data_IF_821122343834
#
_entry.id   IF_821122343834
#
_cell.length_a   1.000
_cell.length_b   1.000
_cell.length_c   1.000
_cell.angle_alpha   90.00
_cell.angle_beta   90.00
_cell.angle_gamma   90.00
#
_symmetry.space_group_name_H-M   'P 1'
#
loop_
_entity.id
_entity.type
_entity.pdbx_description
1 polymer ?
#
# COMPACT_ATOMS: atom_id res chain seq x y z
N UNK A 1 40.85 -15.31 -15.38
CA UNK A 1 39.90 -16.40 -16.02
C UNK A 1 39.18 -15.61 -17.20
N UNK A 2 38.90 -16.12 -18.19
CA UNK A 2 38.04 -15.44 -19.02
C UNK A 2 36.69 -14.97 -18.68
N UNK A 3 36.43 -13.60 -18.62
CA UNK A 3 35.20 -12.72 -18.16
C UNK A 3 34.03 -12.88 -19.34
N UNK A 4 32.99 -13.67 -18.99
CA UNK A 4 32.12 -14.48 -20.04
C UNK A 4 30.97 -12.96 -20.32
N UNK A 5 30.62 -12.65 -22.03
CA UNK A 5 30.12 -12.22 -22.16
C UNK A 5 28.19 -12.99 -22.53
N UNK A 6 27.34 -12.87 -21.77
CA UNK A 6 26.15 -13.50 -21.81
C UNK A 6 25.02 -12.70 -22.67
N UNK A 7 24.52 -13.12 -23.24
CA UNK A 7 23.28 -12.90 -23.95
C UNK A 7 22.37 -12.14 -22.70
N UNK A 8 22.12 -10.70 -23.05
CA UNK A 8 21.22 -9.70 -22.14
C UNK A 8 19.63 -10.53 -22.08
N UNK A 9 19.36 -10.29 -20.65
CA UNK A 9 17.47 -9.99 -20.89
C UNK A 9 17.13 -8.52 -20.88
N UNK A 10 16.76 -8.02 -22.21
CA UNK A 10 16.25 -6.57 -22.48
C UNK A 10 14.82 -6.40 -21.78
N UNK A 11 14.54 -7.34 -21.82
CA UNK A 11 12.96 -7.33 -20.90
C UNK A 11 12.64 -8.53 -20.05
N UNK A 12 11.66 -8.08 -19.12
CA UNK A 12 11.33 -9.11 -18.13
C UNK A 12 10.98 -10.49 -19.04
N UNK A 13 9.90 -10.34 -20.31
CA UNK A 13 9.42 -11.61 -20.49
C UNK A 13 10.54 -12.20 -21.91
N UNK A 14 11.39 -11.66 -22.16
CA UNK A 14 12.60 -12.04 -23.33
C UNK A 14 13.45 -13.47 -22.65
N UNK A 15 12.87 -14.12 -23.58
CA UNK A 15 13.54 -15.44 -23.12
C UNK A 15 14.94 -15.65 -24.15
N UNK A 16 14.66 -15.36 -25.89
CA UNK A 16 15.44 -15.61 -26.52
C UNK A 16 15.75 -13.81 -27.51
N UNK A 17 16.89 -13.28 -28.22
CA UNK A 17 16.66 -12.44 -28.87
C UNK A 17 18.04 -12.68 -30.33
N UNK A 18 18.04 -11.74 -31.00
CA UNK A 18 18.85 -12.04 -32.50
C UNK A 18 19.71 -10.73 -32.19
N UNK A 19 21.28 -11.44 -32.53
CA UNK A 19 22.44 -11.11 -32.42
C UNK A 19 22.46 -10.09 -33.72
N UNK A 20 22.46 -8.90 -33.82
CA UNK A 20 22.39 -8.58 -34.87
C UNK A 20 23.52 -8.40 -36.17
N UNK A 21 25.11 -7.59 -35.01
CA UNK A 21 26.38 -7.16 -35.14
C UNK A 21 26.75 -7.15 -33.88
N UNK A 22 28.22 -7.39 -34.73
CA UNK A 22 29.25 -7.06 -33.26
C UNK A 22 30.07 -5.59 -33.84
N UNK A 23 30.32 -4.34 -33.13
CA UNK A 23 31.12 -3.37 -33.17
C UNK A 23 32.49 -3.60 -33.02
N UNK A 24 33.16 -4.78 -32.33
CA UNK A 24 34.23 -4.95 -32.23
C UNK A 24 34.46 -6.70 -33.08
N UNK A 25 36.12 -6.37 -33.31
CA UNK A 25 36.74 -7.71 -33.39
C UNK A 25 37.90 -8.74 -32.53
N UNK A 26 37.66 -10.25 -32.72
CA UNK A 26 38.45 -10.89 -32.08
C UNK A 26 39.86 -9.71 -31.59
N UNK A 27 40.75 -9.56 -30.36
CA UNK A 27 41.80 -8.91 -30.60
C UNK A 27 42.09 -7.33 -30.44
N UNK A 28 40.51 -6.62 -30.04
CA UNK A 28 40.26 -5.47 -29.90
C UNK A 28 40.40 -5.43 -28.45
N UNK A 29 41.02 -4.40 -28.12
CA UNK A 29 41.10 -3.75 -26.58
C UNK A 29 39.52 -2.90 -25.92
N UNK A 30 39.28 -3.32 -25.57
CA UNK A 30 37.97 -2.57 -24.68
C UNK A 30 37.84 -2.07 -23.53
N UNK A 31 36.86 -1.02 -23.30
CA UNK A 31 36.75 -0.58 -21.80
C UNK A 31 35.32 -0.66 -21.29
N UNK A 32 35.04 -0.24 -19.88
CA UNK A 32 34.11 -0.12 -19.75
C UNK A 32 32.91 1.07 -20.29
N UNK A 33 32.05 0.69 -20.58
CA UNK A 33 31.31 1.22 -22.06
C UNK A 33 31.43 1.53 -22.97
N UNK A 34 31.79 1.00 -23.71
CA UNK A 34 32.81 0.56 -25.19
C UNK A 34 31.61 -0.45 -25.44
N UNK A 35 30.72 -0.06 -26.99
CA UNK A 35 30.06 -0.72 -27.31
C UNK A 35 29.94 -2.12 -28.07
N UNK A 36 30.14 -3.09 -27.49
CA UNK A 36 30.40 -4.23 -28.04
C UNK A 36 29.11 -5.13 -29.39
N UNK A 37 28.48 -4.69 -29.57
CA UNK A 37 27.05 -5.40 -29.99
C UNK A 37 25.58 -5.02 -30.14
N UNK A 38 25.59 -5.54 -31.12
CA UNK A 38 23.64 -4.94 -31.22
C UNK A 38 22.81 -6.50 -30.98
N UNK A 39 21.66 -6.08 -30.89
CA UNK A 39 20.38 -6.91 -30.03
C UNK A 39 19.54 -6.25 -30.74
N UNK A 40 18.77 -7.21 -31.66
CA UNK A 40 17.65 -6.74 -32.31
C UNK A 40 16.30 -7.84 -31.13
N UNK A 41 15.29 -7.13 -31.04
CA UNK A 41 14.14 -7.46 -30.31
C UNK A 41 12.75 -7.26 -31.47
N UNK A 42 12.11 -7.87 -30.69
CA UNK A 42 10.75 -7.86 -31.33
C UNK A 42 10.16 -6.23 -31.01
N UNK A 43 10.68 -5.33 -30.13
CA UNK A 43 10.51 -3.80 -30.30
C UNK A 43 11.23 -2.77 -30.34
N UNK A 44 12.79 -3.18 -30.23
CA UNK A 44 13.90 -2.16 -30.47
C UNK A 44 15.24 -2.91 -30.62
N UNK A 45 16.28 -2.19 -31.85
CA UNK A 45 17.45 -2.39 -31.55
C UNK A 45 18.09 -2.07 -30.35
N UNK A 46 18.76 -2.85 -29.82
CA UNK A 46 19.49 -2.39 -28.51
C UNK A 46 21.22 -2.48 -28.38
N UNK A 47 22.00 -1.61 -28.17
CA UNK A 47 23.40 -2.03 -27.48
C UNK A 47 23.91 -2.27 -26.66
N UNK A 48 24.84 -3.12 -26.90
CA UNK A 48 25.33 -4.19 -25.57
C UNK A 48 26.44 -2.95 -25.26
N UNK A 49 27.04 -2.81 -24.01
CA UNK A 49 28.68 -2.50 -23.49
C UNK A 49 29.00 -3.54 -22.67
N UNK A 50 30.11 -2.62 -23.02
CA UNK A 50 31.36 -3.55 -22.05
C UNK A 50 31.10 -3.32 -20.76
N UNK A 51 30.91 -4.20 -19.47
CA UNK A 51 30.94 -3.84 -18.20
C UNK A 51 32.10 -3.51 -17.58
N UNK A 52 33.03 -4.66 -18.10
CA UNK A 52 34.95 -4.78 -18.09
C UNK A 52 35.36 -3.96 -18.53
N UNK A 53 36.93 -3.47 -18.20
CA UNK A 53 38.13 -3.32 -19.52
C UNK A 53 38.69 -4.76 -19.85
N UNK A 54 39.03 -4.82 -21.61
CA UNK A 54 39.47 -6.28 -21.58
C UNK A 54 40.06 -6.19 -22.89
N UNK A 55 40.63 -7.40 -23.38
CA UNK A 55 40.55 -7.88 -24.94
C UNK A 55 39.72 -8.62 -24.84
N UNK A 56 39.13 -8.89 -26.56
CA UNK A 56 37.96 -9.84 -27.03
C UNK A 56 38.44 -10.70 -27.62
N UNK A 57 38.43 -11.62 -26.96
CA UNK A 57 39.20 -13.07 -26.57
C UNK A 57 38.95 -14.14 -27.83
N UNK A 58 37.57 -14.42 -27.49
CA UNK A 58 36.66 -14.96 -28.41
C UNK A 58 35.30 -14.66 -28.98
N UNK A 59 35.31 -14.48 -30.06
CA UNK A 59 33.44 -14.74 -30.01
C UNK A 59 32.85 -15.82 -30.44
N UNK A 60 32.12 -15.85 -29.81
CA UNK A 60 31.55 -17.71 -29.73
C UNK A 60 29.93 -17.14 -30.66
N UNK A 61 29.06 -16.77 -30.92
CA UNK A 61 28.29 -16.68 -31.55
C UNK A 61 28.02 -15.32 -32.77
N UNK A 62 28.26 -15.85 -33.82
CA UNK A 62 28.35 -14.71 -34.72
C UNK A 62 27.46 -13.97 -34.62
N UNK A 63 27.57 -12.79 -35.71
CA UNK A 63 26.49 -11.49 -35.70
C UNK A 63 25.16 -11.96 -37.11
N UNK A 64 24.12 -11.64 -36.75
CA UNK A 64 23.31 -12.15 -38.00
C UNK A 64 22.70 -13.78 -37.08
N UNK A 65 22.94 -14.12 -35.83
CA UNK A 65 22.63 -15.09 -35.37
C UNK A 65 21.05 -14.99 -34.47
N UNK A 66 19.78 -15.40 -35.10
CA UNK A 66 18.74 -15.35 -34.32
C UNK A 66 18.46 -16.54 -33.48
N UNK A 67 17.27 -16.27 -32.53
CA UNK A 67 17.10 -16.82 -31.30
C UNK A 67 18.49 -17.13 -30.26
N UNK A 68 18.54 -16.27 -30.01
CA UNK A 68 20.35 -16.93 -28.71
C UNK A 68 19.53 -16.76 -27.75
N UNK A 69 19.58 -17.81 -26.94
CA UNK A 69 18.92 -17.68 -25.42
C UNK A 69 19.24 -16.94 -24.60
N UNK A 70 19.09 -16.14 -23.87
CA UNK A 70 18.99 -15.57 -22.62
C UNK A 70 20.06 -16.09 -21.90
N UNK A 71 21.19 -15.53 -21.48
CA UNK A 71 22.25 -16.34 -20.42
C UNK A 71 22.98 -17.06 -21.42
N UNK A 72 23.22 -16.84 -22.32
CA UNK A 72 24.17 -17.90 -23.60
C UNK A 72 25.07 -17.40 -23.52
N UNK A 73 26.11 -17.59 -23.20
CA UNK A 73 27.72 -17.05 -23.83
C UNK A 73 27.78 -16.75 -24.81
N UNK A 74 28.03 -15.26 -25.54
CA UNK A 74 28.36 -14.77 -26.59
C UNK A 74 29.29 -14.59 -26.79
N UNK A 75 30.04 -14.09 -26.27
CA UNK A 75 31.57 -13.82 -26.26
C UNK A 75 32.72 -13.75 -25.19
N UNK A 76 33.73 -14.01 -24.92
CA UNK A 76 34.93 -13.86 -24.12
C UNK A 76 35.94 -13.08 -24.11
N UNK A 77 35.84 -12.40 -22.65
CA UNK A 77 37.31 -11.01 -22.62
C UNK A 77 38.05 -11.76 -22.05
N UNK A 78 39.21 -11.23 -22.41
CA UNK A 78 40.53 -12.12 -21.55
C UNK A 78 41.03 -10.59 -21.14
N UNK A 79 41.36 -10.60 -19.40
CA UNK A 79 42.44 -9.11 -18.96
C UNK A 79 43.05 -8.85 -19.08
N UNK A 80 43.57 -8.25 -18.67
CA UNK A 80 45.22 -7.29 -18.98
C UNK A 80 46.50 -8.40 -18.27
N UNK A 81 46.67 -9.30 -19.42
CA UNK A 81 47.71 -9.70 -19.12
C UNK A 81 47.56 -11.41 -18.99
N UNK A 82 46.33 -12.12 -19.44
CA UNK A 82 45.88 -13.41 -19.69
C UNK A 82 46.52 -14.12 -21.13
N UNK A 83 47.12 -15.18 -21.00
CA UNK A 83 47.66 -15.54 -22.76
C UNK A 83 46.49 -16.03 -23.40
N UNK A 84 45.86 -15.86 -24.40
CA UNK A 84 45.38 -17.16 -25.29
C UNK A 84 45.06 -18.60 -25.28
N UNK A 85 46.06 -18.69 -24.52
CA UNK A 85 45.67 -20.52 -23.75
C UNK A 85 44.95 -20.89 -22.71
N UNK A 86 44.09 -19.38 -22.55
CA UNK A 86 43.31 -20.06 -21.08
C UNK A 86 41.90 -19.97 -22.02
N UNK A 87 42.07 -19.70 -22.93
CA UNK A 87 40.77 -19.56 -23.98
C UNK A 87 40.09 -21.37 -24.56
N UNK A 88 41.34 -22.24 -24.36
CA UNK A 88 41.46 -23.67 -24.80
C UNK A 88 40.52 -24.66 -23.42
N UNK A 89 40.53 -23.85 -21.99
CA UNK A 89 40.32 -24.98 -20.63
C UNK A 89 38.76 -24.29 -20.88
N UNK A 90 38.37 -23.63 -21.50
CA UNK A 90 36.54 -23.14 -21.28
C UNK A 90 35.78 -24.68 -21.93
N UNK A 91 35.82 -25.54 -21.51
CA UNK A 91 34.96 -26.92 -21.68
C UNK A 91 33.60 -26.39 -21.39
N UNK A 92 32.76 -25.87 -22.68
CA UNK A 92 31.28 -25.14 -23.09
C UNK A 92 30.28 -26.55 -22.67
N UNK A 93 29.72 -26.20 -22.19
CA UNK A 93 29.02 -27.00 -21.64
C UNK A 93 28.05 -26.63 -22.27
N UNK A 94 27.65 -26.93 -23.86
CA UNK A 94 26.55 -27.05 -24.78
C UNK A 94 25.66 -28.01 -24.07
N UNK A 95 25.20 -27.06 -23.06
CA UNK A 95 23.14 -27.14 -22.90
C UNK A 95 22.38 -26.89 -23.75
N UNK A 96 22.20 -27.61 -25.14
CA UNK A 96 21.38 -28.21 -25.91
C UNK A 96 20.27 -28.52 -25.49
N UNK A 97 19.31 -28.11 -24.36
CA UNK A 97 17.90 -29.21 -24.55
C UNK A 97 17.54 -29.60 -25.83
N UNK A 98 17.70 -30.66 -25.72
CA UNK A 98 17.20 -31.35 -27.15
C UNK A 98 15.54 -31.95 -26.18
N UNK A 99 14.31 -31.21 -26.51
CA UNK A 99 12.91 -31.44 -26.38
C UNK A 99 12.45 -31.69 -28.01
N UNK A 100 12.26 -33.17 -28.16
CA UNK A 100 11.60 -33.39 -29.18
C UNK A 100 10.22 -32.81 -29.12
N UNK A 101 9.68 -32.21 -30.22
CA UNK A 101 8.29 -31.29 -30.27
C UNK A 101 7.08 -32.47 -30.02
N UNK A 102 6.76 -32.35 -28.86
CA UNK A 102 5.34 -33.22 -28.75
C UNK A 102 4.56 -32.50 -28.98
N UNK A 103 3.52 -32.83 -30.00
CA UNK A 103 2.46 -32.60 -30.69
C UNK A 103 1.62 -31.62 -30.02
N UNK A 104 1.61 -30.18 -30.31
CA UNK A 104 1.22 -29.02 -29.83
C UNK A 104 -0.80 -29.41 -30.16
N UNK A 105 -1.25 -30.01 -28.91
CA UNK A 105 -3.02 -29.78 -29.07
C UNK A 105 -2.72 -28.51 -28.83
N UNK A 106 -3.79 -27.71 -29.97
CA UNK A 106 -4.37 -27.33 -30.13
C UNK A 106 -5.83 -26.80 -29.65
N UNK A 107 -5.16 -27.29 -28.27
CA UNK A 107 -6.29 -26.12 -27.20
C UNK A 107 -5.87 -25.05 -26.59
N UNK A 108 -5.72 -23.97 -27.15
CA UNK A 108 -5.56 -22.69 -26.46
C UNK A 108 -7.02 -22.68 -25.38
N UNK A 109 -6.63 -22.83 -23.98
CA UNK A 109 -7.34 -22.75 -23.10
C UNK A 109 -8.33 -21.26 -23.29
N UNK A 110 -9.39 -21.90 -23.73
CA UNK A 110 -10.68 -20.98 -23.53
C UNK A 110 -10.24 -19.89 -22.76
N UNK A 111 -10.21 -18.76 -22.28
CA UNK A 111 -9.93 -18.05 -20.87
C UNK A 111 -11.22 -18.22 -20.26
N UNK A 112 -11.05 -18.99 -18.91
CA UNK A 112 -11.96 -18.85 -18.16
C UNK A 112 -12.37 -17.66 -17.78
N UNK A 113 -14.30 -18.04 -18.11
CA UNK A 113 -14.53 -17.17 -18.04
C UNK A 113 -14.37 -16.96 -16.42
N UNK A 114 -14.28 -15.75 -16.03
CA UNK A 114 -14.08 -15.41 -14.68
C UNK A 114 -15.48 -15.86 -14.04
N UNK A 115 -15.08 -17.07 -13.20
CA UNK A 115 -15.78 -17.56 -12.59
C UNK A 115 -16.22 -16.62 -11.10
N UNK A 116 -17.50 -16.07 -11.38
CA UNK A 116 -17.83 -15.31 -10.05
C UNK A 116 -17.34 -15.91 -8.89
N UNK A 117 -16.25 -14.99 -7.61
CA UNK A 117 -16.20 -15.74 -6.88
C UNK A 117 -17.27 -15.98 -6.18
N UNK A 118 -17.29 -17.39 -6.15
CA UNK A 118 -18.26 -17.75 -5.25
C UNK A 118 -18.09 -17.24 -3.63
N UNK A 119 -19.55 -17.03 -3.20
CA UNK A 119 -19.08 -16.48 -1.63
C UNK A 119 -18.63 -17.13 -1.21
N UNK A 120 -17.10 -16.90 -0.90
CA UNK A 120 -16.07 -17.47 0.25
C UNK A 120 -16.82 -16.95 1.66
N UNK A 121 -17.43 -17.77 1.96
CA UNK A 121 -17.84 -18.17 3.57
C UNK A 121 -16.46 -17.37 4.58
N UNK A 122 -15.78 -16.77 4.13
CA UNK A 122 -14.73 -15.87 4.97
C UNK A 122 -15.23 -15.97 6.27
N UNK A 123 -14.78 -16.99 7.33
CA UNK A 123 -15.46 -16.87 8.77
C UNK A 123 -15.25 -15.52 9.03
N UNK A 124 -16.41 -15.17 9.19
CA UNK A 124 -17.05 -13.78 9.60
C UNK A 124 -15.65 -13.65 11.15
N UNK A 125 -14.90 -13.07 10.90
CA UNK A 125 -13.63 -12.32 12.29
C UNK A 125 -15.16 -11.53 12.98
N UNK A 126 -16.05 -11.86 13.27
CA UNK A 126 -16.54 -10.76 14.42
C UNK A 126 -15.81 -9.99 15.03
N UNK A 127 -16.21 -8.79 15.35
CA UNK A 127 -15.48 -8.14 16.26
C UNK A 127 -15.19 -8.86 17.32
N UNK A 128 -14.07 -8.60 18.52
CA UNK A 128 -14.19 -9.68 19.62
C UNK A 128 -15.26 -9.20 20.62
N UNK A 129 -16.14 -9.98 21.12
CA UNK A 129 -17.16 -9.56 22.15
C UNK A 129 -16.25 -9.14 23.30
N UNK A 130 -16.22 -7.81 23.36
CA UNK A 130 -15.21 -8.01 24.78
C UNK A 130 -15.88 -7.22 25.88
N UNK A 131 -16.27 -7.67 26.98
CA UNK A 131 -16.71 -8.28 28.04
C UNK A 131 -16.04 -7.38 29.40
N UNK A 132 -14.61 -6.99 29.00
CA UNK A 132 -13.52 -7.16 30.35
C UNK A 132 -13.43 -5.21 30.05
N UNK A 133 -12.46 -4.90 31.33
CA UNK A 133 -12.45 -3.84 31.82
C UNK A 133 -12.48 -2.99 30.61
N UNK A 134 -13.07 -1.33 30.62
CA UNK A 134 -12.76 -0.57 29.66
C UNK A 134 -11.81 0.94 30.44
N UNK A 135 -11.03 1.21 29.86
CA UNK A 135 -10.19 2.77 30.73
C UNK A 135 -10.50 3.38 29.50
N UNK A 136 -10.36 4.57 30.17
CA UNK A 136 -11.11 6.40 29.35
C UNK A 136 -9.86 7.27 28.72
N UNK A 137 -9.36 6.64 27.73
CA UNK A 137 -7.82 7.07 26.64
C UNK A 137 -8.15 8.03 25.35
N UNK A 138 -7.11 8.64 25.33
CA UNK A 138 -6.83 9.79 24.12
C UNK A 138 -6.66 8.81 23.18
N UNK A 139 -6.78 9.03 21.82
CA UNK A 139 -6.79 8.48 20.74
C UNK A 139 -5.67 8.18 20.73
N UNK A 140 -4.42 9.35 21.24
CA UNK A 140 -3.30 9.81 20.80
C UNK A 140 -2.61 8.53 22.43
N UNK A 141 -2.83 8.52 22.96
CA UNK A 141 -2.46 7.22 24.59
C UNK A 141 -2.75 5.78 23.72
N UNK A 142 -3.80 5.67 23.16
CA UNK A 142 -3.89 4.51 22.71
C UNK A 142 -3.23 3.86 21.61
N UNK A 143 -2.99 5.23 21.00
CA UNK A 143 -1.94 4.20 19.91
C UNK A 143 -0.48 4.64 20.58
N UNK A 144 0.11 5.82 21.17
CA UNK A 144 0.91 5.00 21.91
C UNK A 144 1.19 3.76 22.64
N UNK A 145 -0.09 3.50 23.98
CA UNK A 145 0.33 1.96 24.11
C UNK A 145 0.05 0.67 23.36
N UNK A 146 -0.34 1.13 22.23
CA UNK A 146 -0.55 -0.06 20.92
C UNK A 146 1.01 -0.10 20.61
N UNK A 147 1.52 1.03 20.57
CA UNK A 147 3.50 0.41 19.71
C UNK A 147 4.08 0.08 21.24
N UNK A 148 4.28 0.34 22.27
CA UNK A 148 4.86 0.27 23.30
C UNK A 148 4.15 -1.45 23.72
N UNK A 149 3.01 -2.09 23.71
CA UNK A 149 2.17 -2.69 23.90
C UNK A 149 3.33 -4.58 22.98
N UNK A 150 3.11 -4.04 21.55
CA UNK A 150 3.81 -4.66 20.51
C UNK A 150 5.25 -4.20 20.64
N UNK A 151 5.84 -3.45 21.31
CA UNK A 151 7.49 -3.12 21.46
C UNK A 151 7.81 -4.04 22.58
N UNK A 152 7.13 -4.24 23.85
CA UNK A 152 7.28 -5.50 24.44
C UNK A 152 7.39 -6.91 24.08
N UNK A 153 6.45 -7.20 23.08
CA UNK A 153 6.27 -8.55 22.98
C UNK A 153 7.15 -8.97 22.20
N UNK A 154 7.57 -7.63 21.04
CA UNK A 154 8.60 -8.29 19.58
C UNK A 154 9.68 -7.50 19.85
N UNK A 155 10.59 -8.02 19.79
CA UNK A 155 12.36 -6.92 19.73
C UNK A 155 11.89 -6.50 18.20
N UNK A 156 12.15 -6.77 17.41
CA UNK A 156 12.04 -6.70 16.06
C UNK A 156 11.41 -5.09 15.40
N UNK A 157 10.28 -5.05 16.80
CA UNK A 157 9.47 -3.86 16.66
C UNK A 157 10.19 -2.54 17.09
N UNK A 158 10.54 -1.29 15.71
CA UNK A 158 10.86 -0.54 16.53
C UNK A 158 10.24 0.74 16.10
N UNK A 159 10.34 2.00 16.39
CA UNK A 159 10.11 3.50 16.26
C UNK A 159 10.77 4.22 15.45
N UNK A 160 10.74 4.94 13.85
CA UNK A 160 11.64 5.58 13.18
C UNK A 160 11.29 6.60 13.19
N UNK A 161 11.38 8.01 13.15
CA UNK A 161 10.88 9.52 12.51
C UNK A 161 11.49 10.20 12.76
N UNK A 162 10.86 11.77 12.42
CA UNK A 162 11.20 12.63 13.21
C UNK A 162 10.41 13.33 14.49
N UNK A 163 11.49 13.82 15.68
CA UNK A 163 11.63 14.18 16.42
C UNK A 163 10.87 13.17 17.50
N UNK A 164 10.69 11.88 17.40
CA UNK A 164 9.94 11.13 18.17
C UNK A 164 10.66 10.34 18.99
N UNK A 165 11.88 10.53 19.38
CA UNK A 165 12.73 10.23 20.67
C UNK A 165 12.57 11.50 21.80
N UNK A 166 13.33 11.89 21.52
CA UNK A 166 13.63 13.22 21.91
C UNK A 166 12.75 14.54 22.68
N UNK A 167 12.01 14.35 21.43
CA UNK A 167 10.84 15.58 21.70
C UNK A 167 9.39 14.98 21.79
N UNK A 168 9.40 13.24 22.10
CA UNK A 168 8.45 12.39 22.04
C UNK A 168 7.32 12.69 21.01
N UNK A 169 7.54 12.81 20.11
CA UNK A 169 6.97 13.20 19.02
C UNK A 169 6.08 14.42 18.97
N UNK A 170 5.68 15.22 17.71
CA UNK A 170 4.81 16.43 17.38
C UNK A 170 3.88 16.64 18.49
N UNK A 171 2.91 15.46 18.04
CA UNK A 171 1.64 15.55 18.97
C UNK A 171 1.78 14.81 20.14
N UNK A 172 3.04 14.07 20.76
CA UNK A 172 3.22 13.47 21.59
C UNK A 172 2.89 12.05 22.20
N UNK A 173 2.78 11.28 20.70
CA UNK A 173 2.44 9.88 20.48
C UNK A 173 3.11 8.79 20.58
N UNK A 174 4.42 9.16 20.99
CA UNK A 174 5.81 8.52 20.90
C UNK A 174 6.03 9.07 22.52
N UNK A 175 5.65 9.60 23.73
CA UNK A 175 5.92 9.97 25.07
C UNK A 175 6.07 8.70 25.48
N UNK A 176 7.40 9.04 26.04
CA UNK A 176 7.82 7.81 27.45
C UNK A 176 8.34 6.47 26.64
N UNK A 177 8.15 6.53 25.14
CA UNK A 177 8.67 5.45 24.48
C UNK A 177 10.02 5.06 24.71
N UNK A 178 10.91 6.12 24.38
CA UNK A 178 12.67 7.00 25.03
C UNK A 178 12.84 5.63 25.90
N UNK A 179 12.42 6.61 27.01
CA UNK A 179 12.37 5.84 28.31
C UNK A 179 12.87 4.92 28.49
N UNK A 180 11.37 3.89 27.96
CA UNK A 180 11.21 2.44 28.16
C UNK A 180 12.06 1.73 27.42
N UNK A 181 12.45 1.98 26.14
CA UNK A 181 12.90 0.97 24.98
C UNK A 181 14.35 1.27 24.72
N UNK A 182 14.42 2.36 24.98
CA UNK A 182 16.08 3.23 24.72
C UNK A 182 16.24 3.66 23.08
N UNK A 183 17.33 4.17 22.95
CA UNK A 183 17.66 5.27 21.67
C UNK A 183 17.89 3.76 20.36
N UNK A 184 18.52 2.74 20.67
CA UNK A 184 18.40 1.39 19.83
C UNK A 184 16.95 1.22 18.95
N UNK A 185 15.78 1.47 19.49
CA UNK A 185 14.21 1.33 19.74
C UNK A 185 13.74 2.22 19.07
N UNK A 186 13.68 3.21 19.61
CA UNK A 186 13.38 4.86 18.92
C UNK A 186 14.32 5.59 18.84
N UNK A 187 14.10 6.24 17.80
CA UNK A 187 15.10 6.90 17.19
C UNK A 187 14.68 7.97 15.93
N UNK A 188 15.16 9.06 16.46
CA UNK A 188 14.72 10.38 16.08
C UNK A 188 15.88 9.91 14.52
N UNK A 189 14.90 11.02 13.32
CA UNK A 189 16.35 10.93 12.13
C UNK A 189 16.41 12.33 11.57
N UNK A 190 17.26 12.55 10.87
CA UNK A 190 17.35 14.19 10.11
C UNK A 190 16.31 14.33 9.56
N UNK A 191 15.18 15.68 9.24
CA UNK A 191 14.02 15.76 8.18
C UNK A 191 14.90 14.92 6.80
N UNK A 192 14.19 13.95 6.32
CA UNK A 192 14.49 13.57 5.31
C UNK A 192 13.78 12.29 4.87
N UNK A 193 12.57 12.59 5.08
CA UNK A 193 11.16 11.51 4.67
C UNK A 193 11.49 10.29 3.60
N UNK A 194 11.97 10.39 2.49
CA UNK A 194 13.13 9.59 1.58
C UNK A 194 13.95 8.98 2.57
N UNK A 195 14.33 9.69 3.57
CA UNK A 195 15.83 8.94 4.18
C UNK A 195 15.11 7.65 4.76
N UNK A 196 14.83 7.95 5.61
CA UNK A 196 13.82 7.41 6.69
C UNK A 196 13.03 6.39 6.54
N UNK A 197 12.23 6.55 5.36
CA UNK A 197 11.52 5.64 4.90
C UNK A 197 11.92 4.22 4.05
N UNK A 198 12.81 4.62 3.48
CA UNK A 198 13.97 4.03 2.87
C UNK A 198 14.80 3.09 3.73
N UNK A 199 15.32 3.53 4.75
CA UNK A 199 15.96 2.63 5.99
C UNK A 199 14.51 2.14 6.56
N UNK A 200 13.91 1.91 6.42
CA UNK A 200 12.74 1.45 7.40
C UNK A 200 12.49 0.38 6.48
N UNK A 201 11.90 0.45 4.92
CA UNK A 201 11.82 -0.33 4.44
C UNK A 201 12.95 -1.76 4.02
N UNK A 202 14.25 -1.08 3.85
CA UNK A 202 15.57 -1.89 3.80
C UNK A 202 15.61 -2.65 5.54
N UNK A 203 14.79 -2.03 6.65
CA UNK A 203 14.85 -3.26 7.65
C UNK A 203 14.06 -3.81 7.58
N UNK A 204 12.83 -3.82 6.75
CA UNK A 204 11.95 -4.37 6.83
C UNK A 204 12.35 -5.80 5.96
N UNK A 205 12.88 -5.40 5.14
CA UNK A 205 13.29 -6.74 4.03
C UNK A 205 14.53 -7.57 4.71
N UNK A 206 15.17 -6.92 5.98
CA UNK A 206 16.00 -7.73 7.03
C UNK A 206 15.46 -8.04 8.20
N UNK A 207 14.24 -8.16 8.42
CA UNK A 207 13.32 -8.96 9.11
C UNK A 207 12.95 -8.18 10.53
N UNK A 208 12.91 -6.76 10.43
CA UNK A 208 12.73 -6.12 11.73
C UNK A 208 11.45 -5.71 11.31
N UNK A 209 10.30 -5.20 12.16
CA UNK A 209 9.31 -4.70 11.80
C UNK A 209 8.85 -3.22 12.51
N UNK A 210 9.63 -2.08 11.16
CA UNK A 210 9.81 -0.84 11.69
C UNK A 210 7.72 0.26 11.90
N UNK A 211 7.83 0.65 12.57
CA UNK A 211 6.74 1.62 12.08
C UNK A 211 7.86 2.80 12.04
N UNK A 212 7.43 3.48 10.98
CA UNK A 212 7.72 4.63 10.36
C UNK A 212 6.84 5.95 10.97
N UNK A 213 7.21 6.84 11.50
CA UNK A 213 6.41 8.02 11.64
C UNK A 213 6.54 9.20 10.53
N UNK A 214 5.59 9.62 10.08
CA UNK A 214 5.31 10.93 9.25
C UNK A 214 5.11 12.18 10.13
N UNK A 215 5.70 13.13 10.01
CA UNK A 215 4.94 14.02 11.43
C UNK A 215 3.38 14.62 10.71
N UNK A 216 3.68 14.73 9.07
CA UNK A 216 2.02 14.66 8.82
C UNK A 216 2.05 13.64 7.73
N UNK A 217 1.29 12.96 7.54
CA UNK A 217 1.01 12.44 5.82
C UNK A 217 1.42 12.67 4.63
N UNK A 218 1.28 14.47 4.52
CA UNK A 218 1.28 15.56 3.24
C UNK A 218 3.14 14.99 3.33
N UNK A 219 3.80 14.77 4.06
CA UNK A 219 4.71 14.73 3.85
C UNK A 219 5.93 13.44 3.34
N UNK A 220 4.78 12.51 3.64
CA UNK A 220 4.69 11.65 3.05
C UNK A 220 5.14 11.39 1.55
N UNK A 221 4.70 12.08 0.60
CA UNK A 221 4.79 12.19 -0.70
C UNK A 221 6.69 11.96 -1.51
N UNK A 222 7.38 12.42 -0.19
CA UNK A 222 8.99 13.27 -0.65
C UNK A 222 9.56 11.13 -0.56
N UNK A 223 8.65 10.45 0.21
CA UNK A 223 8.83 9.42 0.37
C UNK A 223 7.62 8.15 -0.83
N UNK A 224 6.94 8.41 -1.25
CA UNK A 224 5.78 7.62 -2.14
C UNK A 224 6.55 6.37 -2.70
N UNK A 225 7.63 6.82 -3.74
CA UNK A 225 8.91 5.89 -4.33
C UNK A 225 8.46 4.20 -3.10
N UNK A 226 9.34 4.73 -1.97
CA UNK A 226 9.68 3.60 -1.22
C UNK A 226 8.43 3.19 -0.65
N UNK A 227 7.52 3.95 -0.18
CA UNK A 227 6.08 3.18 -0.05
C UNK A 227 5.62 2.37 -1.17
N UNK A 228 5.04 3.14 -2.54
CA UNK A 228 4.51 2.12 -3.60
C UNK A 228 4.99 1.63 -4.40
N UNK A 229 6.55 1.95 -4.58
CA UNK A 229 7.55 0.77 -4.97
C UNK A 229 8.31 -0.60 -4.29
N UNK A 230 8.81 0.20 -3.75
CA UNK A 230 9.68 -0.95 -2.48
C UNK A 230 8.69 -1.07 -1.81
N UNK A 231 8.23 -1.05 -0.77
CA UNK A 231 7.42 -2.03 0.05
C UNK A 231 6.14 -2.81 -0.15
N UNK A 232 5.82 -2.04 -1.29
CA UNK A 232 4.30 -2.49 -1.63
C UNK A 232 4.43 -3.71 -3.04
N UNK A 233 5.51 -3.66 -3.39
CA UNK A 233 5.80 -4.48 -4.72
C UNK A 233 6.97 -5.29 -4.68
N UNK A 234 7.58 -5.28 -3.31
CA UNK A 234 8.83 -6.00 -3.73
C UNK A 234 8.50 -7.78 -4.00
N UNK A 235 7.82 -7.75 -2.62
CA UNK A 235 7.35 -9.03 -2.33
C UNK A 235 6.54 -9.59 -3.30
N UNK A 236 5.98 -9.40 -4.56
CA UNK A 236 5.46 -9.97 -5.46
C UNK A 236 7.00 -9.99 -6.55
N UNK A 237 7.71 -8.59 -6.79
CA UNK A 237 8.99 -9.00 -7.88
C UNK A 237 9.90 -10.11 -7.35
N UNK A 238 9.71 -10.29 -5.84
CA UNK A 238 11.20 -11.58 -5.64
C UNK A 238 9.97 -12.85 -5.51
N UNK A 239 8.81 -12.63 -6.15
CA UNK A 239 7.91 -14.34 -6.45
C UNK A 239 7.98 -15.11 -4.88
N UNK A 240 7.38 -13.95 -3.80
CA UNK A 240 6.80 -14.25 -2.60
C UNK A 240 8.10 -14.23 -1.88
N UNK A 241 9.39 -13.72 -1.81
CA UNK A 241 10.64 -14.46 -1.10
C UNK A 241 10.74 -13.12 -0.13
N UNK A 242 10.67 -12.11 -0.43
CA UNK A 242 10.95 -10.89 0.34
C UNK A 242 9.85 -10.20 0.88
N UNK A 243 9.34 -10.25 2.56
CA UNK A 243 8.09 -9.67 2.63
C UNK A 243 8.72 -7.94 2.90
N UNK A 244 7.35 -7.57 3.73
CA UNK A 244 8.00 -5.49 3.97
C UNK A 244 7.12 -5.66 5.58
N UNK A 245 7.32 -6.33 6.55
CA UNK A 245 6.15 -6.02 7.25
C UNK A 245 6.51 -4.31 7.86
N UNK A 246 6.43 -3.63 7.41
CA UNK A 246 6.17 -2.01 8.20
C UNK A 246 5.10 -1.55 8.33
N UNK A 247 4.72 -0.48 8.98
CA UNK A 247 3.87 0.06 9.37
C UNK A 247 4.00 1.91 8.74
N UNK A 248 3.85 2.53 8.31
CA UNK A 248 4.06 4.30 7.92
C UNK A 248 2.51 4.81 8.50
N UNK A 249 2.65 5.71 9.69
CA UNK A 249 1.69 6.21 10.71
C UNK A 249 2.08 7.56 10.17
N UNK A 250 0.84 8.70 10.92
CA UNK A 250 1.14 9.55 11.31
C UNK A 250 -0.33 10.59 10.43
N UNK A 251 -1.10 11.57 11.30
CA UNK A 251 -1.86 12.52 10.90
C UNK A 251 -1.91 12.39 9.71
N UNK A 252 -3.21 12.48 9.00
CA UNK A 252 -3.72 12.82 7.62
C UNK A 252 -5.30 13.48 7.61
N UNK A 253 -5.20 14.07 6.85
CA UNK A 253 -6.74 14.91 6.36
C UNK A 253 -6.56 16.04 7.11
N UNK A 254 -7.37 17.01 6.82
CA UNK A 254 -8.01 18.29 7.99
C UNK A 254 -7.15 18.42 9.06
N UNK A 255 -6.25 19.54 9.39
CA UNK A 255 -5.43 19.99 10.51
C UNK A 255 -5.95 21.26 10.55
N UNK A 256 -5.11 21.51 11.79
CA UNK A 256 -5.90 23.00 12.80
C UNK A 256 -4.82 24.17 12.41
N UNK A 257 -5.22 24.78 11.28
CA UNK A 257 -4.82 26.70 10.87
C UNK A 257 -3.64 26.00 10.36
N UNK A 258 -3.10 25.19 9.37
CA UNK A 258 -1.71 25.00 8.72
C UNK A 258 -1.77 25.17 7.29
N UNK A 259 -2.82 25.22 6.61
CA UNK A 259 -3.11 25.59 5.09
C UNK A 259 -3.00 24.28 4.56
N UNK A 260 -3.64 24.46 3.42
CA UNK A 260 -3.78 23.22 1.96
C UNK A 260 -2.54 21.95 2.03
N UNK A 261 -0.81 22.86 2.21
CA UNK A 261 -0.41 21.83 2.12
C UNK A 261 0.14 20.83 3.08
N UNK A 262 -0.94 21.11 4.66
CA UNK A 262 -0.69 20.14 5.58
C UNK A 262 -1.74 19.96 5.71
N UNK A 263 -2.69 19.59 4.99
CA UNK A 263 -4.43 19.27 5.10
C UNK A 263 -5.04 18.63 4.24
N UNK A 264 -4.15 17.47 3.59
CA UNK A 264 -4.75 16.64 2.74
C UNK A 264 -5.22 15.61 2.91
N UNK A 265 -6.03 14.83 2.58
CA UNK A 265 -6.44 13.09 2.90
C UNK A 265 -5.80 12.31 1.56
N UNK A 266 -4.76 11.37 2.49
CA UNK A 266 -3.99 10.55 1.01
C UNK A 266 -4.55 9.07 1.24
N UNK A 267 -6.14 8.95 1.64
CA UNK A 267 -6.99 8.01 1.74
C UNK A 267 -6.90 7.13 0.39
N UNK A 268 -7.40 8.18 -0.88
CA UNK A 268 -7.66 7.46 -2.35
C UNK A 268 -6.05 7.18 -2.85
N UNK A 269 -5.29 8.14 -2.21
CA UNK A 269 -3.82 7.53 -2.69
C UNK A 269 -3.68 6.45 -2.70
N UNK A 270 -2.77 6.17 -1.04
CA UNK A 270 -2.29 4.81 -1.12
C UNK A 270 -3.50 3.63 -0.98
N UNK A 271 -4.87 4.00 -1.26
CA UNK A 271 -5.73 2.97 -0.96
C UNK A 271 -5.68 2.50 -2.90
N UNK A 272 -5.63 3.25 -4.15
CA UNK A 272 -5.20 2.59 -4.69
C UNK A 272 -4.03 1.80 -5.51
N UNK A 273 -3.14 1.75 -4.32
CA UNK A 273 -1.95 0.58 -4.42
C UNK A 273 -1.78 -0.39 -4.24
N UNK A 274 -2.15 -1.64 -5.21
CA UNK A 274 -1.75 -3.03 -4.32
C UNK A 274 -0.97 -3.43 -3.90
N UNK A 275 -0.97 -4.29 -2.91
CA UNK A 275 0.36 -4.73 -2.51
C UNK A 275 0.41 -3.83 -0.37
N UNK A 276 -0.40 -2.59 -0.80
CA UNK A 276 -0.23 -1.69 0.75
C UNK A 276 -2.06 -2.58 1.33
N UNK A 277 -1.89 -2.34 3.04
CA UNK A 277 -3.09 -1.79 3.44
C UNK A 277 -3.05 -0.72 4.24
N UNK A 278 -3.82 -0.39 3.98
CA UNK A 278 -4.77 1.29 4.13
C UNK A 278 -5.70 1.36 5.12
N UNK A 279 -5.43 1.59 6.76
CA UNK A 279 -6.18 1.88 7.59
C UNK A 279 -6.26 3.12 8.37
N UNK A 280 -7.56 3.85 8.67
CA UNK A 280 -8.33 4.91 8.77
C UNK A 280 -8.68 4.99 10.09
N UNK A 281 -8.61 4.90 11.32
CA UNK A 281 -8.91 4.43 12.41
C UNK A 281 -9.66 6.10 12.98
N UNK A 282 -11.31 6.03 13.68
CA UNK A 282 -12.08 7.17 14.09
C UNK A 282 -11.64 7.04 15.87
N UNK A 283 -12.21 5.94 16.64
CA UNK A 283 -12.15 5.90 17.97
C UNK A 283 -10.32 5.18 18.89
N UNK A 284 -10.61 5.93 19.90
CA UNK A 284 -9.34 4.81 20.83
C UNK A 284 -9.24 3.82 20.70
N UNK A 285 -10.34 2.70 20.52
CA UNK A 285 -10.08 1.37 20.57
C UNK A 285 -10.15 1.11 18.81
N UNK A 286 -9.91 1.54 18.11
CA UNK A 286 -9.76 1.10 16.62
C UNK A 286 -8.54 1.86 16.41
N UNK A 287 -8.03 2.58 17.00
CA UNK A 287 -6.59 2.65 17.02
C UNK A 287 -5.79 2.06 17.85
N UNK A 288 -6.26 1.59 19.20
CA UNK A 288 -5.22 0.30 19.66
C UNK A 288 -5.19 -0.42 19.19
N UNK A 289 -6.66 -1.14 18.71
CA UNK A 289 -6.50 -2.72 17.68
C UNK A 289 -6.10 -2.63 16.72
N UNK A 290 -6.51 -1.81 15.79
CA UNK A 290 -5.88 -1.67 14.26
C UNK A 290 -4.29 -1.48 14.32
N UNK A 291 -3.60 -0.57 14.62
CA UNK A 291 -2.27 -0.13 15.00
C UNK A 291 -1.69 -1.49 15.46
N UNK A 292 -2.13 -2.48 16.25
CA UNK A 292 -1.14 -4.06 16.48
C UNK A 292 -1.43 -4.79 15.62
N UNK A 293 -2.95 -4.41 15.07
CA UNK A 293 -3.01 -5.49 13.93
C UNK A 293 -2.20 -4.98 12.77
N UNK A 294 -1.66 -3.68 12.78
CA UNK A 294 -0.79 -3.63 11.31
C UNK A 294 0.51 -3.78 11.54
N UNK A 295 1.11 -3.51 12.97
CA UNK A 295 2.00 -3.75 13.81
C UNK A 295 2.72 -5.43 13.32
N UNK A 296 1.36 -6.24 13.51
CA UNK A 296 1.48 -7.96 12.96
C UNK A 296 1.01 -8.40 11.51
N UNK A 297 0.91 -7.43 10.89
CA UNK A 297 1.14 -8.04 9.12
C UNK A 297 2.49 -8.18 8.80
N UNK A 298 2.37 -9.78 8.18
CA UNK A 298 3.81 -9.68 7.06
C UNK A 298 3.70 -8.32 5.87
N UNK A 299 3.06 -7.80 5.80
CA UNK A 299 3.07 -6.70 4.94
C UNK A 299 2.63 -5.27 4.88
N UNK A 300 2.89 -4.39 4.30
CA UNK A 300 3.15 -3.00 4.68
C UNK A 300 1.61 -2.15 5.14
N UNK A 301 1.59 -1.52 5.94
CA UNK A 301 0.21 -1.07 6.14
C UNK A 301 0.71 0.87 6.25
N UNK A 302 -0.34 1.12 5.63
CA UNK A 302 -0.91 2.76 5.66
C UNK A 302 -1.83 3.24 6.99
N UNK A 303 -0.76 3.64 7.84
CA UNK A 303 -1.78 3.84 9.01
C UNK A 303 -2.19 5.20 9.04
N UNK A 304 -3.24 5.87 8.61
CA UNK A 304 -3.82 7.23 8.33
C UNK A 304 -4.41 7.93 9.58
N UNK A 305 -3.88 8.47 10.14
CA UNK A 305 -4.27 9.07 11.70
C UNK A 305 -5.22 10.43 11.40
N UNK A 306 -5.70 10.97 12.80
CA UNK A 306 -5.86 12.86 12.43
C UNK A 306 -5.57 13.10 13.46
N UNK A 307 -5.56 14.37 13.38
CA UNK A 307 -4.82 15.27 14.79
C UNK A 307 -5.50 15.82 15.35
N UNK A 308 -6.72 15.96 14.93
CA UNK A 308 -7.71 16.68 15.47
C UNK A 308 -8.82 15.49 16.74
N UNK A 309 -8.58 14.29 16.05
CA UNK A 309 -8.29 13.14 17.16
C UNK A 309 -7.93 12.40 17.98
N UNK A 310 -6.57 13.32 17.90
CA UNK A 310 -5.60 13.08 19.07
C UNK A 310 -5.76 13.01 20.50
N UNK A 311 -6.99 14.39 20.91
CA UNK A 311 -6.97 14.39 22.22
C UNK A 311 -8.55 13.79 22.64
N UNK A 312 -9.06 13.55 21.62
CA UNK A 312 -10.81 13.20 21.72
C UNK A 312 -10.43 11.77 22.67
N UNK A 313 -11.07 11.56 23.70
CA UNK A 313 -11.54 10.63 24.73
C UNK A 313 -12.51 10.00 24.41
N UNK A 314 -12.27 8.61 24.50
CA UNK A 314 -13.02 7.66 24.62
C UNK A 314 -12.84 6.17 25.68
N UNK A 315 -13.68 5.06 25.40
CA UNK A 315 -13.60 4.22 26.47
C UNK A 315 -12.99 2.84 25.39
N UNK A 316 -11.88 2.42 25.88
CA UNK A 316 -10.49 1.22 25.19
C UNK A 316 -10.95 0.15 25.95
N UNK A 317 -10.68 -1.02 25.64
CA UNK A 317 -10.49 -2.21 25.91
C UNK A 317 -9.15 -1.98 27.21
N UNK A 318 -9.46 -2.40 28.28
CA UNK A 318 -8.13 -2.61 29.22
C UNK A 318 -7.24 -3.43 28.89
N UNK A 319 -6.95 -4.25 27.36
CA UNK A 319 -6.64 -5.74 27.33
C UNK A 319 -5.33 -5.56 26.60
N UNK A 320 -4.45 -6.37 26.93
CA UNK A 320 -3.09 -6.51 26.48
C UNK A 320 -3.02 -7.23 24.65
N UNK A 321 -4.09 -8.26 24.99
CA UNK A 321 -4.33 -9.10 24.01
C UNK A 321 -5.47 -8.04 22.88
N UNK A 322 -5.85 -6.93 23.11
CA UNK A 322 -7.22 -6.18 22.19
C UNK A 322 -6.95 -5.75 20.94
N UNK A 323 -6.93 -6.78 19.68
CA UNK A 323 -6.36 -6.40 18.47
C UNK A 323 -7.61 -6.60 17.52
N UNK A 324 -8.25 -5.79 16.73
CA UNK A 324 -8.96 -5.40 16.02
C UNK A 324 -9.07 -6.11 14.31
N UNK A 325 -9.41 -6.61 13.59
CA UNK A 325 -9.15 -6.94 12.12
C UNK A 325 -8.81 -5.96 11.13
N UNK A 326 -7.70 -6.20 10.39
CA UNK A 326 -7.67 -5.53 9.04
C UNK A 326 -9.09 -5.54 8.31
N UNK A 327 -9.59 -4.76 7.44
CA UNK A 327 -10.37 -5.25 6.40
C UNK A 327 -11.91 -5.67 6.89
N UNK A 328 -12.49 -5.02 8.25
CA UNK A 328 -13.68 -5.10 8.70
C UNK A 328 -14.23 -3.86 9.39
N UNK A 329 -15.29 -3.73 8.99
CA UNK A 329 -16.01 -2.22 9.15
C UNK A 329 -16.85 -2.58 10.08
N UNK A 330 -17.34 -1.17 10.81
CA UNK A 330 -18.21 -1.09 12.12
C UNK A 330 -19.23 -0.59 12.18
N UNK A 331 -20.54 -1.24 12.41
CA UNK A 331 -21.88 -0.52 12.33
C UNK A 331 -21.63 0.36 13.75
N UNK A 332 -21.53 1.29 13.81
CA UNK A 332 -21.81 1.99 15.25
C UNK A 332 -23.07 2.80 15.54
N UNK A 333 -23.96 3.02 14.92
CA UNK A 333 -24.71 2.85 14.95
C UNK A 333 -26.22 1.78 13.82
N UNK A 334 -27.18 1.55 14.15
CA UNK A 334 -27.92 0.37 13.38
C UNK A 334 -29.11 1.51 12.93
N UNK A 335 -29.44 1.13 11.65
CA UNK A 335 -30.59 2.18 11.26
C UNK A 335 -31.13 1.38 10.18
N UNK A 336 -32.42 1.80 9.58
CA UNK A 336 -33.27 1.00 8.82
C UNK A 336 -33.82 2.02 7.62
N UNK A 337 -33.22 3.38 7.36
CA UNK A 337 -33.75 4.17 6.26
C UNK A 337 -32.87 4.57 5.49
N UNK A 338 -31.72 5.05 5.43
CA UNK A 338 -30.12 5.24 4.76
C UNK A 338 -29.19 4.70 5.69
N UNK A 339 -28.12 4.32 4.84
CA UNK A 339 -27.06 3.97 5.07
C UNK A 339 -25.73 5.06 4.96
N UNK A 340 -25.28 5.37 6.26
CA UNK A 340 -24.20 6.55 6.20
C UNK A 340 -22.84 5.84 6.19
N UNK A 341 -21.88 5.93 5.19
CA UNK A 341 -20.55 5.20 5.56
C UNK A 341 -19.76 6.35 5.64
N UNK A 342 -18.70 6.22 6.62
CA UNK A 342 -17.42 7.44 7.04
C UNK A 342 -16.14 6.31 7.20
N UNK A 343 -15.13 7.33 7.46
CA UNK A 343 -14.01 6.72 8.02
C UNK A 343 -13.26 7.56 9.00
N UNK A 344 -12.02 7.54 9.50
CA UNK A 344 -11.23 8.49 10.49
C UNK A 344 -12.74 9.50 11.25
N UNK A 345 -11.94 10.59 11.10
CA UNK A 345 -13.10 12.00 11.96
C UNK A 345 -14.20 12.23 11.31
N UNK A 346 -14.55 11.56 10.07
CA UNK A 346 -15.90 12.25 9.49
C UNK A 346 -17.11 10.90 10.18
N UNK A 347 -16.75 9.99 10.85
CA UNK A 347 -17.45 8.72 11.46
C UNK A 347 -18.27 9.67 12.90
N UNK A 348 -17.45 10.67 13.54
CA UNK A 348 -18.29 11.68 14.12
C UNK A 348 -19.20 12.39 13.60
N UNK A 349 -18.48 12.87 12.73
CA UNK A 349 -19.79 14.26 11.96
C UNK A 349 -20.75 13.16 11.48
N UNK A 350 -20.71 11.87 10.92
CA UNK A 350 -21.44 10.95 10.80
C UNK A 350 -22.92 10.26 11.83
N UNK A 351 -22.29 10.50 12.62
CA UNK A 351 -23.40 9.98 14.14
C UNK A 351 -24.12 11.32 14.31
N UNK A 352 -23.55 12.22 14.39
CA UNK A 352 -24.44 13.45 14.78
C UNK A 352 -25.22 14.19 13.87
N UNK A 353 -24.94 13.90 12.54
CA UNK A 353 -26.19 14.05 11.26
C UNK A 353 -27.20 12.85 11.70
N UNK A 354 -26.87 11.57 11.99
CA UNK A 354 -27.65 10.72 12.18
C UNK A 354 -28.44 10.74 13.67
N UNK A 355 -27.90 11.32 14.64
CA UNK A 355 -28.83 11.96 15.81
C UNK A 355 -29.96 13.44 15.50
N UNK A 356 -29.38 14.04 14.24
CA UNK A 356 -30.22 15.35 14.08
C UNK A 356 -31.62 14.46 12.55
N UNK A 357 -31.11 13.49 12.41
CA UNK A 357 -31.42 12.59 11.03
C UNK A 357 -33.40 12.06 11.70
N UNK A 358 -32.86 11.74 13.08
CA UNK A 358 -33.64 10.65 14.34
C UNK A 358 -34.86 11.48 14.67
N UNK A 359 -34.44 12.43 14.75
CA UNK A 359 -35.49 13.95 15.75
C UNK A 359 -35.99 14.39 14.85
N UNK A 360 -36.21 14.20 13.22
CA UNK A 360 -37.03 14.12 12.04
C UNK A 360 -37.07 12.34 12.14
N UNK A 361 -37.20 11.86 12.53
CA UNK A 361 -38.14 10.32 12.26
C UNK A 361 -37.52 9.11 11.11
N UNK A 362 -35.85 9.90 11.11
CA UNK A 362 -35.19 8.61 9.50
C UNK A 362 -33.81 8.14 10.57
N UNK A 363 -34.53 6.77 10.01
CA UNK A 363 -33.16 5.82 10.86
C UNK A 363 -31.68 5.91 10.23
N UNK A 364 -30.65 6.48 10.49
CA UNK A 364 -29.87 6.46 9.76
C UNK A 364 -28.91 4.96 10.25
N UNK A 365 -28.06 4.56 9.41
CA UNK A 365 -27.18 3.48 10.28
C UNK A 365 -25.81 4.17 9.98
N UNK A 366 -24.53 3.99 10.70
CA UNK A 366 -23.54 4.52 10.23
C UNK A 366 -22.67 3.55 10.46
N UNK A 367 -21.34 3.30 9.52
CA UNK A 367 -20.80 2.58 8.93
C UNK A 367 -19.59 3.17 9.05
N UNK A 368 -18.51 2.89 10.16
CA UNK A 368 -17.39 2.96 10.48
C UNK A 368 -16.41 2.02 9.48
N UNK A 369 -15.86 2.83 8.56
CA UNK A 369 -14.96 1.70 7.53
C UNK A 369 -13.80 1.08 8.25
N UNK A 370 -13.11 2.22 9.20
CA UNK A 370 -12.10 1.34 9.98
C UNK A 370 -10.93 0.96 8.77
N UNK A 371 -11.29 -0.06 7.57
CA UNK A 371 -10.15 0.28 6.46
C UNK A 371 -10.45 0.93 5.25
N UNK A 372 -9.79 1.50 4.53
CA UNK A 372 -9.91 1.51 3.26
C UNK A 372 -9.16 1.00 2.10
N UNK A 373 -8.49 -0.46 2.60
CA UNK A 373 -7.85 -1.00 1.77
C UNK A 373 -7.52 -2.07 2.31
N UNK A 374 -7.99 -3.75 2.58
CA UNK A 374 -9.49 -4.10 1.60
C UNK A 374 -10.32 -3.37 2.21
N UNK A 375 -11.30 -2.95 1.41
CA UNK A 375 -12.78 -2.53 1.86
C UNK A 375 -13.64 -3.72 2.36
N UNK A 376 -14.25 -3.58 3.35
CA UNK A 376 -15.85 -4.60 3.67
C UNK A 376 -16.57 -4.13 2.92
N UNK A 377 -16.51 -4.64 1.45
CA UNK A 377 -17.59 -4.07 0.61
C UNK A 377 -18.88 -5.31 1.56
N UNK A 378 -18.83 -6.90 1.72
CA UNK A 378 -20.14 -7.08 2.31
C UNK A 378 -20.96 -6.64 3.48
N UNK A 379 -20.00 -5.32 4.44
CA UNK A 379 -21.16 -4.72 5.46
C UNK A 379 -21.50 -3.70 4.67
N UNK A 380 -21.20 -3.02 3.61
CA UNK A 380 -21.48 -1.97 2.87
C UNK A 380 -22.57 -2.53 2.27
N UNK A 381 -22.69 -3.67 1.49
CA UNK A 381 -23.76 -4.19 0.88
C UNK A 381 -24.97 -4.42 0.82
N UNK A 382 -24.75 -5.43 2.26
CA UNK A 382 -25.44 -5.73 3.28
C UNK A 382 -26.68 -4.39 3.96
N UNK A 383 -25.94 -3.51 4.38
CA UNK A 383 -26.28 -2.32 4.49
C UNK A 383 -27.43 -1.49 3.71
N UNK A 384 -26.65 -1.68 2.21
CA UNK A 384 -27.55 -0.77 1.40
C UNK A 384 -28.65 -2.19 0.70
N UNK A 385 -28.75 -2.90 0.84
CA UNK A 385 -29.85 -3.84 0.69
C UNK A 385 -31.23 -3.79 1.72
N UNK A 386 -30.29 -3.31 3.28
CA UNK A 386 -31.88 -2.95 3.96
C UNK A 386 -32.43 -1.70 3.89
N UNK A 387 -31.37 -0.91 3.89
CA UNK A 387 -31.54 1.18 3.63
C UNK A 387 -31.89 1.00 2.23
N UNK A 388 -32.07 0.88 1.15
CA UNK A 388 -32.24 1.08 -0.22
C UNK A 388 -31.51 2.49 -0.38
N UNK A 389 -30.52 3.34 0.18
CA UNK A 389 -30.29 4.15 0.02
C UNK A 389 -28.60 4.66 0.94
N UNK A 390 -27.54 4.97 -0.02
CA UNK A 390 -26.44 5.24 0.60
C UNK A 390 -25.81 6.85 0.23
N UNK A 391 -24.84 7.26 1.52
CA UNK A 391 -24.28 8.47 1.41
C UNK A 391 -23.16 7.94 2.36
N UNK A 392 -22.03 8.22 1.27
CA UNK A 392 -20.23 8.17 1.23
C UNK A 392 -20.24 9.40 2.21
N UNK A 393 -19.71 9.69 3.19
CA UNK A 393 -18.35 10.37 3.46
C UNK A 393 -17.41 10.38 4.14
N UNK A 394 -16.64 11.79 3.56
CA UNK A 394 -14.92 11.81 3.43
C UNK A 394 -14.43 12.87 3.37
N UNK A 395 -13.21 12.75 3.97
CA UNK A 395 -12.34 14.10 4.29
C UNK A 395 -11.82 14.20 2.81
N UNK A 396 -11.66 13.68 1.90
CA UNK A 396 -10.71 13.80 0.76
C UNK A 396 -11.49 14.76 -0.28
N UNK A 397 -11.07 14.85 -2.03
CA UNK A 397 -11.71 14.71 -2.70
C UNK A 397 -12.70 14.21 -3.15
N UNK A 398 -13.39 14.88 -4.22
CA UNK A 398 -14.42 13.89 -4.98
C UNK A 398 -14.26 12.84 -5.61
N UNK A 399 -13.98 13.68 -6.67
CA UNK A 399 -12.71 12.99 -7.85
C UNK A 399 -11.84 11.83 -7.69
N UNK A 400 -12.16 10.89 -7.95
CA UNK A 400 -11.58 9.40 -7.07
C UNK A 400 -11.38 9.53 -5.75
N UNK A 401 -11.61 9.68 -5.00
CA UNK A 401 -12.38 9.58 -3.28
C UNK A 401 -12.65 8.17 -3.39
N UNK A 402 -12.61 7.59 -2.29
CA UNK A 402 -12.82 6.51 -1.50
C UNK A 402 -14.83 6.35 -2.14
N UNK A 403 -15.16 7.59 -1.92
CA UNK A 403 -16.48 7.32 -1.94
C UNK A 403 -17.65 6.91 -3.35
N UNK A 404 -16.18 7.40 -4.19
CA UNK A 404 -16.85 6.82 -5.75
C UNK A 404 -16.09 5.36 -5.56
N UNK A 405 -15.18 4.89 -5.41
CA UNK A 405 -14.76 3.42 -5.30
C UNK A 405 -16.42 2.54 -4.50
N UNK A 406 -17.01 3.21 -3.79
CA UNK A 406 -18.09 2.42 -2.46
C UNK A 406 -19.06 2.94 -3.63
N UNK A 407 -19.39 3.63 -4.66
CA UNK A 407 -20.35 4.27 -5.48
C UNK A 407 -20.28 3.23 -6.61
N UNK A 408 -19.07 2.72 -7.28
CA UNK A 408 -19.09 2.07 -7.95
C UNK A 408 -19.35 0.29 -7.71
N UNK A 409 -18.49 -0.01 -6.05
CA UNK A 409 -19.27 -1.13 -5.51
C UNK A 409 -20.61 -1.52 -5.99
N UNK A 410 -21.47 -0.92 -4.79
CA UNK A 410 -22.60 -0.55 -5.16
C UNK A 410 -23.74 -0.76 -6.00
N UNK A 411 -23.17 0.03 -7.31
CA UNK A 411 -23.91 -0.13 -8.75
C UNK A 411 -23.71 -1.51 -8.96
N UNK A 412 -22.57 -2.06 -8.93
CA UNK A 412 -22.30 -3.61 -8.82
C UNK A 412 -22.85 -4.93 -8.90
N UNK A 413 -23.06 -4.35 -6.77
CA UNK A 413 -23.45 -5.48 -6.38
C UNK A 413 -24.94 -5.26 -5.74
N UNK A 414 -25.56 -4.09 -5.56
CA UNK A 414 -26.77 -4.09 -5.01
C UNK A 414 -27.07 -3.00 -5.85
N UNK A 415 -27.24 -2.69 -6.89
CA UNK A 415 -28.16 -1.38 -8.12
C UNK A 415 -29.46 -1.96 -8.01
N UNK A 416 -29.71 -3.06 -7.75
CA UNK A 416 -31.24 -3.37 -8.06
C UNK A 416 -32.40 -2.91 -6.37
N UNK A 417 -31.34 -2.99 -5.66
CA UNK A 417 -31.75 -2.48 -3.83
C UNK A 417 -31.62 -1.23 -3.91
N UNK A 418 -31.00 -0.37 -4.66
CA UNK A 418 -31.09 1.11 -4.77
C UNK A 418 -32.52 2.49 -5.34
N UNK A 419 -33.11 2.74 -4.24
CA UNK A 419 -34.06 3.37 -4.20
C UNK A 419 -33.52 4.96 -5.06
N UNK A 420 -32.63 6.05 -4.91
CA UNK A 420 -31.68 6.64 -5.41
C UNK A 420 -30.27 6.65 -5.63
N UNK A 421 -29.41 7.69 -6.60
CA UNK A 421 -28.22 7.64 -6.94
C UNK A 421 -27.30 7.53 -5.34
N UNK A 422 -26.12 7.07 -5.58
CA UNK A 422 -25.78 7.21 -4.30
C UNK A 422 -25.01 8.41 -3.92
N UNK A 423 -24.91 9.13 -2.50
CA UNK A 423 -24.56 10.47 -2.46
C UNK A 423 -23.25 10.49 -2.17
N UNK A 424 -22.27 11.50 -2.80
CA UNK A 424 -21.05 11.06 -2.29
C UNK A 424 -21.03 12.61 -1.27
N UNK A 425 -20.12 12.91 -0.07
CA UNK A 425 -20.22 13.84 0.33
C UNK A 425 -18.35 14.18 1.03
N UNK A 426 -17.83 15.18 0.49
CA UNK A 426 -16.45 15.26 0.85
C UNK A 426 -16.25 16.59 0.54
N UNK A 427 -14.38 17.26 0.88
CA UNK A 427 -14.44 18.00 0.78
C UNK A 427 -13.96 19.13 -0.79
N UNK A 428 -14.99 19.57 -0.81
CA UNK A 428 -15.37 20.42 -2.10
C UNK A 428 -14.42 21.93 -2.33
N UNK A 429 -13.75 22.16 -1.68
CA UNK A 429 -12.96 23.65 -1.29
C UNK A 429 -11.18 22.97 -0.66
N UNK A 430 -10.50 23.90 -0.98
CA UNK A 430 -9.82 23.98 -0.48
C UNK A 430 -9.71 24.08 1.32
N UNK A 431 -8.73 23.06 2.10
CA UNK A 431 -8.53 22.20 3.02
C UNK A 431 -8.57 23.58 4.36
N UNK A 432 -9.56 24.09 4.29
CA UNK A 432 -9.74 25.29 5.54
C UNK A 432 -11.41 25.03 6.10
N UNK A 433 -10.93 24.60 7.60
CA UNK A 433 -11.87 24.14 8.52
C UNK A 433 -13.19 25.41 8.41
N UNK A 434 -13.86 25.20 7.37
CA UNK A 434 -15.38 25.08 7.68
C UNK A 434 -16.45 24.18 7.70
N UNK A 435 -16.75 24.43 9.11
CA UNK A 435 -17.66 23.47 9.00
C UNK A 435 -18.80 22.27 8.35
N UNK A 436 -17.80 21.15 8.35
CA UNK A 436 -17.97 19.98 7.96
C UNK A 436 -19.33 19.37 8.63
N UNK A 437 -19.69 19.60 9.43
CA UNK A 437 -20.89 19.34 10.82
C UNK A 437 -22.71 19.94 9.92
N UNK A 438 -22.21 21.78 9.64
CA UNK A 438 -23.44 21.78 9.25
C UNK A 438 -23.63 21.28 7.51
N UNK A 439 -22.59 21.09 7.12
CA UNK A 439 -23.01 20.88 5.37
C UNK A 439 -23.37 19.52 5.26
N UNK A 440 -22.80 18.56 6.15
CA UNK A 440 -23.55 17.00 5.96
C UNK A 440 -24.81 17.18 6.66
N UNK A 441 -25.13 17.72 7.41
CA UNK A 441 -26.66 17.82 8.52
C UNK A 441 -27.34 18.46 7.55
N UNK A 442 -27.07 19.75 6.85
CA UNK A 442 -28.03 20.54 6.31
C UNK A 442 -28.48 19.69 4.50
N UNK A 443 -27.58 19.33 4.10
CA UNK A 443 -27.93 18.50 2.87
C UNK A 443 -28.69 17.25 2.47
N UNK A 444 -28.34 16.25 3.89
CA UNK A 444 -29.27 15.51 4.39
C UNK A 444 -30.46 15.93 4.61
N UNK A 445 -31.10 17.00 5.27
CA UNK A 445 -32.38 17.89 5.55
C UNK A 445 -32.74 18.31 4.11
N UNK A 446 -31.89 18.93 3.36
CA UNK A 446 -32.57 19.56 2.08
C UNK A 446 -32.84 18.43 1.14
N UNK A 447 -32.32 17.50 0.89
CA UNK A 447 -32.66 16.53 0.01
C UNK A 447 -34.50 15.73 0.40
N UNK A 448 -34.45 15.45 1.54
CA UNK A 448 -36.18 14.90 2.62
C UNK A 448 -37.05 15.99 1.69
N UNK A 449 -36.95 17.53 2.03
CA UNK A 449 -37.72 18.47 1.85
C UNK A 449 -38.00 18.63 0.20
N UNK A 450 -37.23 18.00 -0.75
CA UNK A 450 -37.15 18.20 -2.05
C UNK A 450 -37.91 16.83 -2.33
N UNK A 451 -37.57 15.67 -1.65
CA UNK A 451 -38.54 14.45 -2.01
C UNK A 451 -39.48 14.93 -2.02
N UNK A 452 -40.09 15.08 -0.47
CA UNK A 452 -41.57 15.57 -0.12
C UNK A 452 -42.91 16.37 -0.87
N UNK A 453 -41.67 17.54 -1.42
CA UNK A 453 -42.43 17.97 -2.67
C UNK A 453 -42.78 17.43 -3.52
N UNK A 454 -42.33 16.41 -4.44
CA UNK A 454 -42.35 15.70 -5.53
C UNK A 454 -43.78 14.46 -5.29
N UNK A 455 -43.90 14.05 -4.06
CA UNK A 455 -44.72 13.29 -3.73
C UNK A 455 -46.65 14.18 -3.75
#
# INVERSE_FOLDING_TARGET
>A
MPIQILMPALSPTMTEGNLASWNVAEGDTVKSGDVLCEIETDKATMEVEAVDDGVVGKILVPGGTEAVAVNAVIALLLEEGEDAGALDMVEIAAQTPKSDPAPIATDAPAMAAHADPAPVDAPQLLEPDYDGPMISQTVRESLRDAMAEEMRLDKAVFLLGEEVAEYQGAYKVSQGLLDEFGAERVIDSPITEIGFAGLGVGAGFGGLKPIIEFMTFNFSMQAMDHIVNSAAKTLYMSGGQMGCPIVFRGPNGVASRVGAQHSQCFAAWYGSVPGLKVVAPWSGADAKGLLKAAIRDPNPVVFLENELLYGTTFDVPASDDFVLPIGKAKIERAGADVTITAFSRMVGFALEAAELLAAEGISAEVINLRTIRPLDTATIVSSVQKTNRIVSVEEGWPQSGIGAEIAAVVMEQAFDDLDAPVVRRSEEHTSELQSHHELVCRLLLEKKKKYKKKK
#
